data_IF_900611941463
#
_entry.id   IF_900611941463
#
_cell.length_a   1.000
_cell.length_b   1.000
_cell.length_c   1.000
_cell.angle_alpha   90.00
_cell.angle_beta   90.00
_cell.angle_gamma   90.00
#
_symmetry.space_group_name_H-M   'P 1'
#
loop_
_entity.id
_entity.type
_entity.pdbx_description
1 polymer ?
#
# COMPACT_ATOMS: atom_id res chain seq x y z
N UNK A 1 -38.38 -25.17 29.79
CA UNK A 1 -38.04 -24.33 29.28
C UNK A 1 -36.55 -24.34 29.04
N UNK A 2 -36.02 -24.53 27.64
CA UNK A 2 -34.75 -24.61 26.89
C UNK A 2 -34.60 -22.92 26.84
N UNK A 3 -33.23 -22.54 27.22
CA UNK A 3 -32.82 -21.10 27.26
C UNK A 3 -32.88 -21.24 26.17
N UNK A 4 -33.36 -19.94 25.71
CA UNK A 4 -33.19 -19.20 24.27
C UNK A 4 -31.85 -18.55 24.52
N UNK A 5 -31.04 -18.95 23.04
CA UNK A 5 -29.89 -18.92 22.95
C UNK A 5 -30.30 -16.78 23.13
N UNK A 6 -28.94 -16.08 24.07
CA UNK A 6 -29.12 -14.86 24.36
C UNK A 6 -28.29 -14.87 22.72
N UNK A 7 -28.53 -13.82 21.83
CA UNK A 7 -28.23 -13.32 20.68
C UNK A 7 -27.00 -12.70 21.24
N UNK A 8 -25.75 -12.93 21.44
CA UNK A 8 -24.61 -12.27 21.40
C UNK A 8 -24.22 -11.46 20.99
N UNK A 9 -24.32 -9.92 21.48
CA UNK A 9 -23.83 -8.91 20.83
C UNK A 9 -22.94 -9.01 19.62
N UNK A 10 -22.65 -8.54 18.33
CA UNK A 10 -21.38 -9.01 17.53
C UNK A 10 -19.92 -8.27 18.21
N UNK A 11 -19.01 -8.69 18.22
CA UNK A 11 -18.10 -7.95 18.48
C UNK A 11 -17.52 -6.95 17.60
N UNK A 12 -16.19 -6.59 17.72
CA UNK A 12 -15.85 -5.63 16.80
C UNK A 12 -14.89 -5.97 15.91
N UNK A 13 -14.95 -6.73 15.80
CA UNK A 13 -13.23 -7.98 14.65
C UNK A 13 -14.78 -8.78 13.75
N UNK A 14 -16.03 -9.09 14.51
CA UNK A 14 -16.93 -9.81 13.20
C UNK A 14 -18.01 -8.63 13.06
N UNK A 15 -17.87 -7.28 13.15
CA UNK A 15 -18.36 -6.33 12.89
C UNK A 15 -17.38 -5.65 11.75
N UNK A 16 -16.34 -5.79 11.94
CA UNK A 16 -15.29 -5.13 11.12
C UNK A 16 -14.78 -5.92 9.97
N UNK A 17 -15.57 -7.39 10.03
CA UNK A 17 -15.42 -8.65 8.95
C UNK A 17 -16.73 -8.09 7.88
N UNK A 18 -17.84 -7.82 8.77
CA UNK A 18 -19.23 -7.53 7.67
C UNK A 18 -19.08 -6.36 7.20
N UNK A 19 -18.08 -5.42 7.82
CA UNK A 19 -17.98 -3.82 6.61
C UNK A 19 -16.89 -4.16 5.35
N UNK A 20 -15.88 -4.90 5.75
CA UNK A 20 -15.17 -5.31 4.78
C UNK A 20 -15.65 -6.17 3.76
N UNK A 21 -16.49 -7.38 4.11
CA UNK A 21 -17.57 -7.81 3.07
C UNK A 21 -18.81 -7.09 2.30
N UNK A 22 -19.06 -5.99 2.98
CA UNK A 22 -19.94 -5.00 2.28
C UNK A 22 -19.23 -3.73 1.21
N UNK A 23 -18.42 -3.65 2.24
CA UNK A 23 -16.99 -2.63 1.20
C UNK A 23 -16.52 -3.36 -0.29
N UNK A 24 -15.68 -4.96 0.09
CA UNK A 24 -15.56 -5.52 -0.96
C UNK A 24 -16.74 -5.81 -2.35
N UNK A 25 -18.19 -6.37 -1.66
CA UNK A 25 -19.12 -6.42 -2.37
C UNK A 25 -19.40 -5.63 -3.26
N UNK A 26 -19.47 -4.22 -2.36
CA UNK A 26 -20.25 -3.11 -3.43
C UNK A 26 -19.13 -2.35 -4.57
N UNK A 27 -17.69 -2.35 -4.03
CA UNK A 27 -16.73 -2.24 -5.19
C UNK A 27 -16.83 -3.40 -6.34
N UNK A 28 -16.95 -4.66 -5.99
CA UNK A 28 -17.18 -5.45 -7.22
C UNK A 28 -18.40 -4.95 -8.70
N UNK A 29 -19.73 -4.92 -7.35
CA UNK A 29 -21.24 -4.70 -7.81
C UNK A 29 -20.48 -3.39 -8.90
N UNK A 30 -19.83 -2.51 -8.58
CA UNK A 30 -20.03 -1.00 -9.02
C UNK A 30 -18.47 -1.42 -10.69
N UNK A 31 -17.71 -2.16 -10.10
CA UNK A 31 -16.39 -2.40 -11.45
C UNK A 31 -16.99 -2.99 -11.99
N UNK A 32 -18.19 -4.22 -11.59
CA UNK A 32 -18.74 -5.51 -12.80
C UNK A 32 -17.11 -6.09 -12.97
N UNK A 33 -16.83 -6.23 -12.03
CA UNK A 33 -15.57 -7.31 -11.92
C UNK A 33 -15.56 -8.16 -10.20
N UNK A 34 -14.94 -8.89 -10.18
CA UNK A 34 -15.12 -9.79 -8.72
C UNK A 34 -13.26 -10.12 -8.80
N UNK A 35 -13.32 -9.57 -7.59
CA UNK A 35 -11.82 -9.70 -7.05
C UNK A 35 -11.40 -10.85 -6.45
N UNK A 36 -9.73 -11.38 -6.58
CA UNK A 36 -9.24 -12.65 -6.41
C UNK A 36 -8.86 -12.60 -4.83
N UNK A 37 -9.88 -12.26 -4.20
CA UNK A 37 -9.84 -12.34 -2.73
C UNK A 37 -10.70 -13.64 -2.12
N UNK A 38 -9.83 -14.44 -1.37
CA UNK A 38 -10.39 -15.28 -0.74
C UNK A 38 -11.57 -15.25 0.58
N UNK A 39 -12.19 -15.60 1.01
CA UNK A 39 -12.95 -15.45 2.49
C UNK A 39 -12.36 -14.72 3.85
N UNK A 40 -10.89 -14.89 3.57
CA UNK A 40 -10.38 -15.02 5.23
C UNK A 40 -10.11 -13.59 4.99
N UNK A 41 -9.18 -13.62 3.23
CA UNK A 41 -8.78 -12.37 3.24
C UNK A 41 -9.81 -10.93 2.63
N UNK A 42 -11.27 -11.11 2.57
CA UNK A 42 -11.91 -10.23 2.60
C UNK A 42 -12.27 -9.94 4.28
N UNK A 43 -12.33 -10.19 4.52
CA UNK A 43 -12.92 -10.33 6.36
C UNK A 43 -11.51 -9.75 7.16
N UNK A 44 -10.32 -9.56 6.03
CA UNK A 44 -9.21 -8.89 6.63
C UNK A 44 -9.57 -7.22 6.15
N UNK A 45 -9.59 -6.05 7.33
CA UNK A 45 -9.32 -4.86 6.97
C UNK A 45 -8.78 -4.19 6.04
N UNK A 46 -7.23 -4.54 6.12
CA UNK A 46 -6.50 -3.87 5.12
C UNK A 46 -6.15 -4.75 4.01
N UNK A 47 -6.42 -6.07 3.86
CA UNK A 47 -6.79 -6.51 2.26
C UNK A 47 -7.51 -5.82 1.87
N UNK A 48 -9.32 -5.68 2.28
CA UNK A 48 -10.15 -5.58 1.56
C UNK A 48 -10.05 -4.05 1.30
N UNK A 49 -9.36 -3.10 2.27
CA UNK A 49 -9.03 -2.04 1.88
C UNK A 49 -8.51 -1.78 0.59
N UNK A 50 -7.35 -2.53 0.89
CA UNK A 50 -6.30 -2.55 -0.49
C UNK A 50 -6.68 -2.44 -1.79
N UNK A 51 -7.13 -3.95 -1.80
CA UNK A 51 -7.96 -4.59 -3.24
C UNK A 51 -9.09 -3.45 -3.46
N UNK A 52 -10.22 -2.91 -2.67
CA UNK A 52 -11.14 -2.32 -3.21
C UNK A 52 -10.47 -1.11 -3.80
N UNK A 53 -9.02 -0.44 -3.10
CA UNK A 53 -8.88 1.24 -3.42
C UNK A 53 -8.22 0.81 -5.23
N UNK A 54 -7.21 -0.38 -5.07
CA UNK A 54 -6.82 -0.77 -6.29
C UNK A 54 -8.16 -0.83 -7.61
N UNK A 55 -8.71 -1.75 -7.15
CA UNK A 55 -9.67 -2.09 -8.12
C UNK A 55 -10.58 -0.95 -8.45
N UNK A 56 -10.97 0.20 -7.65
CA UNK A 56 -11.62 1.40 -7.67
C UNK A 56 -10.84 2.25 -8.71
N UNK A 57 -9.29 2.60 -8.81
CA UNK A 57 -8.44 3.22 -9.21
C UNK A 57 -8.70 2.76 -10.48
N UNK A 58 -8.16 1.07 -10.65
CA UNK A 58 -7.96 0.97 -11.85
C UNK A 58 -8.79 0.56 -13.19
N UNK A 59 -9.91 0.97 -12.58
CA UNK A 59 -11.78 0.87 -13.13
C UNK A 59 -12.03 2.29 -13.54
N UNK A 60 -11.23 3.49 -13.17
CA UNK A 60 -11.23 4.76 -13.51
C UNK A 60 -10.91 5.33 -14.55
N UNK A 61 -11.39 6.42 -14.96
CA UNK A 61 -10.00 7.06 -16.31
C UNK A 61 -9.07 7.72 -15.73
N UNK A 62 -8.65 7.43 -14.46
CA UNK A 62 -7.36 8.51 -13.70
C UNK A 62 -5.83 7.81 -14.43
N UNK A 63 -5.23 8.90 -14.66
CA UNK A 63 -3.74 9.00 -15.50
C UNK A 63 -2.80 7.98 -14.57
N UNK A 64 -2.74 7.09 -15.83
CA UNK A 64 -1.79 5.63 -15.57
C UNK A 64 -0.43 6.95 -14.06
N UNK A 65 0.05 7.99 -14.31
CA UNK A 65 1.30 8.81 -13.59
C UNK A 65 0.78 8.95 -12.01
N UNK A 66 -1.03 8.96 -12.26
CA UNK A 66 -1.71 9.32 -10.74
C UNK A 66 -2.02 8.43 -10.11
N UNK A 67 -2.03 7.14 -10.63
CA UNK A 67 -2.77 6.10 -10.17
C UNK A 67 -2.31 5.60 -8.61
N UNK A 68 -1.15 5.59 -8.43
CA UNK A 68 -0.03 5.20 -7.32
C UNK A 68 -0.94 6.00 -6.45
N UNK A 69 -0.83 7.29 -6.39
CA UNK A 69 -1.39 8.45 -5.40
C UNK A 69 -2.74 8.45 -5.60
N UNK A 70 -3.39 8.32 -5.93
CA UNK A 70 -4.98 7.93 -6.30
C UNK A 70 -5.31 6.76 -5.22
N UNK A 71 -4.31 5.66 -5.43
CA UNK A 71 -4.66 4.02 -4.54
C UNK A 71 -4.24 4.51 -3.15
N UNK A 72 -3.62 5.02 -2.99
CA UNK A 72 -2.61 5.24 -1.82
C UNK A 72 -3.86 6.17 -1.07
N UNK A 73 -4.20 7.74 -1.27
CA UNK A 73 -5.05 8.48 -1.33
C UNK A 73 -6.50 7.39 -0.65
N UNK A 74 -6.89 7.47 -2.01
CA UNK A 74 -8.22 5.73 -1.63
C UNK A 74 -8.22 5.07 -0.37
N UNK A 75 -7.02 4.11 -0.20
CA UNK A 75 -7.01 3.31 0.83
C UNK A 75 -6.40 3.82 2.09
N UNK A 76 -6.08 4.99 2.08
CA UNK A 76 -5.95 6.21 3.29
C UNK A 76 -7.43 6.44 4.19
N UNK A 77 -8.69 6.76 2.93
CA UNK A 77 -9.84 7.19 3.11
C UNK A 77 -10.49 5.51 3.70
N UNK A 78 -10.11 4.99 3.09
CA UNK A 78 -11.10 3.58 3.73
C UNK A 78 -10.49 3.00 5.23
N UNK A 79 -9.06 3.13 5.11
CA UNK A 79 -8.31 3.08 6.07
C UNK A 79 -8.97 4.23 7.83
N UNK A 80 -9.39 5.13 7.18
CA UNK A 80 -9.69 6.08 8.59
C UNK A 80 -11.15 5.59 8.45
N UNK A 81 -12.08 5.42 7.43
CA UNK A 81 -13.32 4.73 7.63
C UNK A 81 -13.52 3.27 8.55
N UNK A 82 -12.56 2.85 8.18
CA UNK A 82 -12.50 1.62 9.21
C UNK A 82 -11.93 2.00 10.95
N UNK A 83 -11.17 2.99 11.02
CA UNK A 83 -10.88 3.43 12.36
C UNK A 83 -11.90 4.28 13.33
N UNK A 84 -12.77 4.82 12.18
CA UNK A 84 -14.21 5.21 12.77
C UNK A 84 -14.99 4.25 13.42
N UNK A 85 -14.73 2.98 13.30
CA UNK A 85 -15.73 1.90 13.42
C UNK A 85 -16.04 2.16 14.97
N UNK A 86 -15.29 1.57 15.95
CA UNK A 86 -15.11 1.64 16.84
C UNK A 86 -16.29 2.32 17.91
N UNK A 87 -16.29 3.38 17.44
CA UNK A 87 -17.05 4.77 18.28
C UNK A 87 -18.33 4.58 17.59
N UNK A 88 -18.48 4.48 16.13
CA UNK A 88 -20.22 4.26 15.18
C UNK A 88 -20.46 2.95 15.86
N UNK A 89 -20.04 2.02 16.49
CA UNK A 89 -20.62 0.55 16.93
C UNK A 89 -20.66 1.30 18.27
N UNK A 90 -19.94 1.65 19.45
CA UNK A 90 -20.59 2.33 20.37
C UNK A 90 -21.94 3.36 20.67
N UNK A 91 -22.29 4.11 19.17
CA UNK A 91 -23.48 4.09 18.95
C UNK A 91 -24.25 3.83 18.61
N UNK A 92 -24.31 2.87 17.71
CA UNK A 92 -25.22 1.75 17.58
C UNK A 92 -25.68 0.92 18.70
N UNK A 93 -24.92 0.61 19.37
CA UNK A 93 -25.09 -0.04 20.84
C UNK A 93 -26.23 0.97 21.96
N UNK A 94 -25.70 1.96 22.00
CA UNK A 94 -26.22 3.07 22.90
C UNK A 94 -27.77 3.52 22.22
N UNK A 95 -27.62 3.55 21.18
CA UNK A 95 -29.22 3.50 20.13
C UNK A 95 -30.08 2.54 20.34
N UNK A 96 -29.93 1.32 20.35
CA UNK A 96 -30.72 -0.16 20.38
C UNK A 96 -30.47 -0.40 19.26
N UNK A 97 -29.71 0.09 18.02
CA UNK A 97 -29.82 -0.36 16.53
C UNK A 97 -29.18 -1.91 16.40
N UNK A 98 -29.56 -2.30 15.42
CA UNK A 98 -29.04 -4.05 14.79
C UNK A 98 -27.51 -3.67 14.29
N UNK A 99 -26.46 -3.97 15.14
CA UNK A 99 -25.21 -3.92 15.26
C UNK A 99 -24.65 -4.34 13.51
N UNK A 100 -25.31 -5.70 13.59
CA UNK A 100 -24.64 -6.16 12.60
C UNK A 100 -25.62 -5.44 10.82
N UNK A 101 -27.01 -5.03 10.98
CA UNK A 101 -27.27 -4.73 10.08
C UNK A 101 -26.86 -3.22 9.54
N UNK A 102 -26.58 -2.02 11.11
CA UNK A 102 -25.74 -1.16 10.91
C UNK A 102 -24.47 -1.51 9.92
N UNK A 103 -23.56 -2.48 10.49
CA UNK A 103 -22.14 -2.48 9.84
C UNK A 103 -22.05 -2.97 8.76
N UNK A 104 -23.22 -3.31 8.08
CA UNK A 104 -23.73 -4.18 6.60
C UNK A 104 -24.00 -2.53 5.48
N UNK A 105 -24.85 -1.83 6.25
CA UNK A 105 -24.92 -0.91 5.26
C UNK A 105 -23.80 0.10 5.31
N UNK A 106 -23.00 0.24 6.56
CA UNK A 106 -21.71 1.25 6.92
C UNK A 106 -20.56 0.62 5.60
N UNK A 107 -20.57 -0.22 5.44
CA UNK A 107 -19.65 -0.97 4.29
C UNK A 107 -19.84 -0.37 2.61
N UNK A 108 -21.00 -1.10 2.49
CA UNK A 108 -21.86 -0.28 1.91
C UNK A 108 -21.63 1.55 1.11
N UNK A 109 -21.99 2.54 2.26
CA UNK A 109 -22.05 3.46 2.09
C UNK A 109 -20.29 3.97 2.03
N UNK A 110 -19.56 3.16 2.70
CA UNK A 110 -17.75 3.52 2.69
C UNK A 110 -17.50 3.42 0.94
N UNK A 111 -18.21 2.26 0.67
CA UNK A 111 -17.87 1.92 -0.13
C UNK A 111 -18.24 3.13 -1.79
N UNK A 112 -19.44 3.24 -1.33
CA UNK A 112 -19.57 4.54 -2.54
C UNK A 112 -19.10 6.22 -1.79
N UNK A 113 -18.90 6.59 -1.19
CA UNK A 113 -18.44 7.58 -0.84
C UNK A 113 -17.12 7.13 -0.85
N UNK A 114 -16.49 6.58 -0.93
CA UNK A 114 -14.97 6.59 -1.67
C UNK A 114 -14.84 6.63 -2.93
N UNK A 115 -16.18 5.66 -3.57
CA UNK A 115 -15.63 5.79 -4.94
C UNK A 115 -16.18 6.91 -5.74
N UNK A 116 -17.38 7.81 -4.98
CA UNK A 116 -17.51 9.36 -5.22
C UNK A 116 -15.92 10.58 -4.88
N UNK A 117 -15.18 10.07 -4.15
CA UNK A 117 -13.99 10.27 -4.15
C UNK A 117 -12.88 10.34 -5.50
N UNK A 118 -13.00 9.17 -5.77
CA UNK A 118 -12.30 8.16 -6.98
C UNK A 118 -12.63 9.35 -8.17
N UNK A 119 -14.04 9.18 -8.10
CA UNK A 119 -14.51 10.52 -9.49
C UNK A 119 -14.00 11.60 -9.32
N UNK A 120 -14.09 11.81 -8.41
CA UNK A 120 -13.14 13.10 -7.87
C UNK A 120 -11.53 13.63 -8.47
N UNK A 121 -11.20 12.44 -8.37
CA UNK A 121 -9.53 12.07 -8.90
C UNK A 121 -9.46 12.06 -10.56
N UNK A 122 -10.61 11.69 -11.00
CA UNK A 122 -10.45 11.77 -12.19
C UNK A 122 -10.63 13.04 -13.27
N UNK A 123 -11.19 14.33 -12.31
CA UNK A 123 -11.21 15.50 -12.87
C UNK A 123 -10.35 16.22 -12.20
N UNK A 124 -9.40 15.95 -11.40
CA UNK A 124 -8.60 16.43 -10.34
C UNK A 124 -7.36 15.68 -9.85
N UNK A 125 -6.33 14.90 -10.91
CA UNK A 125 -6.03 13.60 -10.33
C UNK A 125 -4.68 13.83 -8.97
N UNK A 126 -4.71 13.46 -7.91
CA UNK A 126 -3.54 14.14 -6.92
C UNK A 126 -2.37 13.88 -7.09
N UNK A 127 -1.07 14.62 -7.11
CA UNK A 127 0.00 14.55 -7.67
C UNK A 127 0.60 13.64 -7.37
N UNK A 128 1.55 12.91 -8.17
CA UNK A 128 2.49 11.66 -7.89
C UNK A 128 3.29 12.23 -7.01
N UNK A 129 4.00 13.19 -7.48
CA UNK A 129 4.91 13.54 -5.77
C UNK A 129 4.71 13.52 -4.30
N UNK A 130 3.21 14.15 -4.00
CA UNK A 130 2.88 13.67 -2.76
C UNK A 130 2.57 12.71 -1.96
N UNK A 131 2.52 12.12 -2.93
CA UNK A 131 2.27 10.16 -2.28
C UNK A 131 3.22 9.30 -2.55
N UNK A 132 4.17 10.00 -1.76
CA UNK A 132 5.52 9.40 -0.87
C UNK A 132 4.78 8.74 0.39
N UNK A 133 4.58 7.08 0.24
CA UNK A 133 4.58 6.63 1.65
C UNK A 133 4.90 6.72 2.54
N UNK A 134 5.62 7.98 3.71
CA UNK A 134 5.83 7.96 4.91
C UNK A 134 7.11 7.86 4.60
N UNK A 135 8.05 8.29 4.12
CA UNK A 135 9.39 7.91 4.60
C UNK A 135 10.01 8.65 5.64
N UNK A 136 9.10 8.31 6.95
CA UNK A 136 9.98 8.74 8.15
C UNK A 136 11.04 7.81 8.64
N UNK A 137 12.38 8.56 8.01
CA UNK A 137 13.81 7.60 8.07
C UNK A 137 14.38 9.52 7.40
N UNK A 138 14.94 10.34 8.29
CA UNK A 138 15.80 10.76 8.14
C UNK A 138 15.91 11.82 7.21
N UNK A 139 15.62 13.16 6.75
CA UNK A 139 16.16 14.62 6.54
C UNK A 139 15.49 15.61 7.41
N UNK A 140 15.95 15.11 8.81
CA UNK A 140 16.62 16.41 9.44
C UNK A 140 17.70 17.18 9.03
N UNK A 141 17.11 18.60 8.64
CA UNK A 141 18.65 19.48 8.19
C UNK A 141 19.62 19.92 9.31
N UNK A 142 19.52 19.18 10.39
CA UNK A 142 20.69 18.98 10.87
C UNK A 142 21.56 17.54 10.87
N UNK A 143 21.22 16.96 10.32
CA UNK A 143 22.36 16.08 9.63
C UNK A 143 23.07 15.77 8.80
N UNK A 144 24.28 15.75 8.74
CA UNK A 144 25.33 16.50 7.26
C UNK A 144 25.17 14.96 6.65
N UNK A 145 24.85 14.72 5.17
CA UNK A 145 24.84 13.65 4.12
C UNK A 145 26.09 12.66 4.35
N UNK A 146 25.35 11.35 4.90
CA UNK A 146 26.65 10.27 5.00
C UNK A 146 27.58 10.45 3.62
N UNK A 147 28.72 10.74 3.78
CA UNK A 147 30.01 10.72 2.62
C UNK A 147 29.68 9.29 2.07
N UNK A 148 29.10 8.97 0.46
CA UNK A 148 29.37 7.86 0.02
C UNK A 148 31.14 7.67 0.34
N UNK A 149 31.17 6.57 1.32
CA UNK A 149 31.80 5.59 0.84
C UNK A 149 32.03 5.17 -0.83
N UNK A 150 33.29 6.15 -1.22
CA UNK A 150 34.40 5.75 -2.23
C UNK A 150 34.88 4.56 -2.29
N UNK A 151 34.43 3.35 -3.48
CA UNK A 151 34.73 2.26 -3.59
C UNK A 151 36.67 3.11 -3.72
N UNK A 152 37.48 1.88 -3.32
CA UNK A 152 38.77 2.84 -3.24
C UNK A 152 39.54 1.97 -4.79
N UNK A 153 39.20 2.57 -6.11
CA UNK A 153 39.87 2.28 -7.02
C UNK A 153 40.89 3.46 -7.44
N UNK A 154 41.62 2.32 -7.34
CA UNK A 154 43.75 2.34 -7.89
C UNK A 154 44.25 3.30 -6.62
N UNK A 155 45.64 2.73 -6.34
CA UNK A 155 46.96 3.46 -7.11
C UNK A 155 47.96 2.07 -7.35
N UNK A 156 48.42 1.88 -8.22
CA UNK A 156 49.84 1.20 -8.62
C UNK A 156 50.69 2.00 -7.95
N UNK A 157 51.82 1.90 -7.18
CA UNK A 157 53.22 1.67 -7.54
C UNK A 157 53.91 1.20 -6.13
N UNK A 158 54.60 0.04 -6.27
CA UNK A 158 55.82 0.38 -5.57
C UNK A 158 56.52 -0.60 -5.89
N UNK A 159 57.89 -0.53 -6.66
CA UNK A 159 58.99 -1.15 -6.93
C UNK A 159 60.34 -1.01 -6.31
N UNK A 160 61.02 -1.47 -6.59
CA UNK A 160 62.35 -1.67 -5.64
C UNK A 160 62.18 -3.27 -4.75
N UNK A 161 62.78 -3.92 -4.98
CA UNK A 161 64.88 -4.71 -5.58
C UNK A 161 65.06 -5.35 -5.63
N UNK A 162 65.99 -5.70 -6.52
CA UNK A 162 67.23 -6.89 -6.75
C UNK A 162 67.32 -8.01 -7.58
N UNK A 163 68.37 -7.56 -8.55
CA UNK A 163 69.41 -8.83 -8.92
C UNK A 163 69.14 -9.70 -10.46
N UNK A 164 69.62 -8.68 -11.28
CA UNK A 164 71.07 -9.33 -12.21
C UNK A 164 70.32 -10.48 -13.17
N UNK A 165 70.12 -9.96 -14.45
CA UNK A 165 71.42 -11.05 -15.68
C UNK A 165 71.24 -9.95 -17.10
N UNK A 166 72.07 -9.15 -16.76
CA UNK A 166 72.53 -8.60 -18.39
C UNK A 166 73.21 -9.29 -19.19
N UNK A 167 73.05 -9.89 -20.75
CA UNK A 167 73.42 -10.49 -21.67
C UNK A 167 72.18 -10.98 -22.81
N UNK A 168 72.04 -10.85 -24.11
CA UNK A 168 72.63 -10.06 -25.08
C UNK A 168 72.02 -10.82 -26.51
N UNK A 169 72.18 -10.37 -27.13
CA UNK A 169 71.78 -10.30 -29.03
C UNK A 169 71.12 -11.62 -29.04
N UNK A 170 69.91 -11.43 -29.72
CA UNK A 170 69.40 -12.52 -30.49
C UNK A 170 68.72 -12.16 -31.94
N UNK A 171 69.03 -11.89 -33.07
CA UNK A 171 68.81 -11.21 -34.53
C UNK A 171 67.28 -11.94 -34.75
N UNK A 172 67.11 -11.40 -35.46
CA UNK A 172 66.14 -11.70 -37.19
C UNK A 172 64.48 -12.28 -36.61
N UNK A 173 63.58 -11.85 -37.41
CA UNK A 173 63.24 -11.37 -38.89
C UNK A 173 62.23 -12.16 -39.43
N UNK A 174 61.42 -11.76 -40.54
CA UNK A 174 60.05 -12.07 -41.17
C UNK A 174 58.98 -11.95 -40.77
N UNK A 175 58.09 -11.25 -41.47
CA UNK A 175 57.25 -10.69 -42.08
C UNK A 175 56.82 -12.37 -43.03
N UNK A 176 55.41 -12.66 -42.97
CA UNK A 176 54.55 -11.91 -42.95
C UNK A 176 53.12 -12.22 -42.27
#
# INVERSE_FOLDING_TARGET
MEPQPTERAPSLDEVRAIVARGLVSRVEHHAGIQTDLTDGQVESPPAATAAAAETMVLTSTIPVESRPAATAATATMLTEGFDELPALVAGWRADGSDVQREAEVYGGTLGDRTLAAVRGFEVHPPNPQGAEPNRVFGTDPAVPPLRRVQAPTGQTRQADDAAAHSRNKGSDGLIR
#
